data_IF_457766996633
#
_entry.id   IF_457766996633
#
_cell.length_a   1.000
_cell.length_b   1.000
_cell.length_c   1.000
_cell.angle_alpha   90.00
_cell.angle_beta   90.00
_cell.angle_gamma   90.00
#
_symmetry.space_group_name_H-M   'P 1'
#
loop_
_entity.id
_entity.type
_entity.pdbx_description
1 polymer ?
#
# COMPACT_ATOMS: atom_id res chain seq x y z
N UNK A 1 -0.86 -19.12 -9.28
CA UNK A 1 0.31 -20.03 -8.99
C UNK A 1 1.82 -19.61 -9.40
N UNK A 2 1.93 -18.74 -10.22
CA UNK A 2 3.26 -18.14 -10.02
C UNK A 2 3.79 -17.63 -8.76
N UNK A 3 2.68 -17.23 -8.20
CA UNK A 3 3.35 -16.69 -6.37
C UNK A 3 3.93 -17.53 -5.97
N UNK A 4 3.09 -18.38 -6.28
CA UNK A 4 2.71 -20.01 -5.08
C UNK A 4 4.30 -20.30 -5.33
N UNK A 5 4.70 -20.61 -6.85
CA UNK A 5 6.31 -21.27 -7.09
C UNK A 5 7.15 -20.02 -6.43
N UNK A 6 7.08 -19.27 -7.10
CA UNK A 6 8.03 -17.64 -6.60
C UNK A 6 8.48 -18.04 -5.21
N UNK A 7 6.93 -18.02 -4.15
CA UNK A 7 6.77 -18.34 -2.53
C UNK A 7 8.04 -19.38 -2.23
N UNK A 8 7.48 -20.84 -3.04
CA UNK A 8 8.45 -21.82 -2.74
C UNK A 8 9.93 -21.53 -3.20
N UNK A 9 9.81 -21.14 -3.99
CA UNK A 9 11.72 -21.14 -4.54
C UNK A 9 12.37 -19.96 -3.61
N UNK A 10 12.15 -18.88 -3.23
CA UNK A 10 12.39 -18.04 -2.07
C UNK A 10 12.17 -18.41 -0.99
N UNK A 11 11.35 -19.41 -0.55
CA UNK A 11 11.57 -20.15 0.60
C UNK A 11 12.83 -21.33 0.67
N UNK A 12 12.44 -21.96 -0.01
CA UNK A 12 13.37 -23.86 0.00
C UNK A 12 14.41 -23.49 -0.85
N UNK A 13 14.54 -22.64 -2.19
CA UNK A 13 15.79 -22.95 -3.03
C UNK A 13 16.39 -21.50 -3.26
N UNK A 14 16.12 -20.40 -2.24
CA UNK A 14 16.63 -19.05 -2.24
C UNK A 14 18.20 -18.91 -3.40
N UNK A 15 18.87 -19.61 -3.57
CA UNK A 15 19.36 -19.50 -4.62
C UNK A 15 19.31 -19.50 -6.45
N UNK A 16 18.20 -20.30 -6.59
CA UNK A 16 17.43 -19.87 -7.81
C UNK A 16 17.09 -18.37 -8.33
N UNK A 17 16.88 -17.82 -7.12
CA UNK A 17 16.29 -16.30 -7.35
C UNK A 17 17.09 -15.33 -7.97
N UNK A 18 17.03 -14.99 -9.11
CA UNK A 18 18.17 -14.28 -10.01
C UNK A 18 18.12 -12.96 -10.46
N UNK A 19 16.83 -11.88 -9.49
CA UNK A 19 16.35 -10.69 -9.71
C UNK A 19 15.94 -10.51 -10.67
N UNK A 20 15.49 -10.94 -11.56
CA UNK A 20 14.85 -10.79 -12.68
C UNK A 20 13.50 -11.51 -13.13
N UNK A 21 13.51 -12.91 -12.68
CA UNK A 21 12.16 -13.39 -13.07
C UNK A 21 11.52 -13.94 -11.54
N UNK A 22 12.51 -14.53 -10.75
CA UNK A 22 12.44 -14.70 -8.94
C UNK A 22 12.57 -13.28 -8.57
N UNK A 23 12.62 -13.03 -7.93
CA UNK A 23 13.32 -11.30 -7.37
C UNK A 23 13.69 -12.15 -5.84
N UNK A 24 14.87 -11.57 -5.64
CA UNK A 24 15.42 -11.84 -4.44
C UNK A 24 15.39 -11.61 -3.59
N UNK A 25 15.80 -12.29 -2.18
CA UNK A 25 14.57 -12.28 -1.07
C UNK A 25 15.90 -11.12 0.31
N UNK A 26 15.08 -10.44 -0.04
CA UNK A 26 15.82 -9.93 1.46
C UNK A 26 15.26 -10.37 2.92
N UNK A 27 14.64 -10.78 2.82
CA UNK A 27 13.77 -11.33 4.10
C UNK A 27 13.90 -12.71 4.58
N UNK A 28 14.92 -13.16 5.27
CA UNK A 28 15.33 -14.51 5.28
C UNK A 28 14.16 -15.14 5.88
N UNK A 29 13.96 -16.60 5.93
CA UNK A 29 12.37 -17.02 6.67
C UNK A 29 11.51 -16.76 6.72
N UNK A 30 10.99 -15.99 5.04
CA UNK A 30 10.01 -15.78 4.54
C UNK A 30 9.38 -15.74 3.22
N UNK A 31 8.91 -15.86 2.62
CA UNK A 31 8.32 -15.23 1.32
C UNK A 31 8.03 -14.15 1.11
N UNK A 32 8.50 -13.51 -0.23
CA UNK A 32 8.15 -11.22 -0.27
C UNK A 32 7.21 -11.92 -1.64
N UNK A 33 7.50 -13.12 -2.51
CA UNK A 33 7.24 -13.10 -3.56
C UNK A 33 7.70 -11.53 -4.57
N UNK A 34 7.57 -11.75 -6.01
CA UNK A 34 8.08 -10.69 -7.16
C UNK A 34 7.77 -9.67 -6.49
N UNK A 35 6.50 -9.32 -5.62
CA UNK A 35 6.16 -8.19 -5.00
C UNK A 35 6.91 -7.18 -4.18
N UNK A 36 8.09 -8.44 -3.61
CA UNK A 36 9.06 -7.72 -2.60
C UNK A 36 8.52 -7.50 -1.35
N UNK A 37 7.47 -7.93 -0.69
CA UNK A 37 6.42 -7.49 0.16
C UNK A 37 5.40 -8.39 0.59
N UNK A 38 5.60 -8.81 1.79
CA UNK A 38 4.87 -10.74 2.34
C UNK A 38 3.65 -10.60 2.32
N UNK A 39 3.07 -8.86 3.03
CA UNK A 39 1.32 -8.60 2.93
C UNK A 39 0.59 -8.83 1.76
N UNK A 40 1.32 -7.61 0.74
CA UNK A 40 1.36 -8.15 -0.72
C UNK A 40 0.92 -9.26 -1.35
N UNK A 41 2.18 -10.25 -0.87
CA UNK A 41 2.24 -11.51 -1.71
C UNK A 41 0.45 -12.26 -1.03
N UNK A 42 0.28 -11.94 -0.05
CA UNK A 42 -0.29 -12.83 0.55
C UNK A 42 -1.92 -12.39 0.07
N UNK A 43 -2.12 -10.88 -0.01
CA UNK A 43 -3.10 -10.36 -0.35
C UNK A 43 -3.53 -10.23 -2.01
N UNK A 44 -2.26 -10.50 -2.76
CA UNK A 44 -2.26 -11.13 -4.06
C UNK A 44 -3.35 -13.11 -4.19
N UNK A 45 -2.76 -13.46 -3.32
CA UNK A 45 -2.77 -15.09 -3.30
C UNK A 45 -4.10 -15.08 -2.62
N UNK A 46 -5.03 -14.21 -1.58
CA UNK A 46 -6.05 -14.60 -1.31
C UNK A 46 -7.03 -14.18 -2.49
N UNK A 47 -6.59 -12.63 -3.35
CA UNK A 47 -7.52 -12.31 -4.63
C UNK A 47 -7.89 -13.57 -5.56
N UNK A 48 -6.97 -14.28 -5.38
CA UNK A 48 -6.62 -15.58 -6.55
C UNK A 48 -7.48 -16.50 -6.26
N UNK A 49 -7.53 -17.02 -4.70
CA UNK A 49 -7.99 -17.47 -4.00
C UNK A 49 -9.76 -17.56 -4.44
N UNK A 50 -10.25 -16.30 -4.60
CA UNK A 50 -11.30 -15.72 -4.39
C UNK A 50 -11.71 -16.24 -5.76
N UNK A 51 -11.15 -15.98 -6.70
CA UNK A 51 -10.84 -16.00 -8.42
C UNK A 51 -11.12 -17.52 -8.45
N UNK A 52 -9.86 -18.28 -8.22
CA UNK A 52 -10.43 -19.64 -8.31
C UNK A 52 -11.40 -20.34 -7.62
N UNK A 53 -12.10 -20.35 -6.65
CA UNK A 53 -13.81 -20.52 -5.94
C UNK A 53 -14.58 -19.62 -7.26
N UNK A 54 -14.94 -18.95 -7.78
CA UNK A 54 -15.30 -18.13 -9.05
C UNK A 54 -15.41 -19.09 -10.19
N UNK A 55 -13.93 -19.39 -10.78
CA UNK A 55 -13.94 -20.68 -11.67
C UNK A 55 -14.37 -21.86 -11.27
N UNK A 56 -14.06 -22.54 -10.49
CA UNK A 56 -15.11 -23.55 -9.71
C UNK A 56 -16.50 -23.23 -9.68
N UNK A 57 -16.97 -22.41 -9.18
CA UNK A 57 -18.57 -22.33 -9.34
C UNK A 57 -19.12 -22.19 -10.60
N UNK A 58 -18.35 -21.59 -11.80
CA UNK A 58 -18.69 -21.11 -13.04
C UNK A 58 -18.52 -22.29 -14.09
N UNK A 59 -17.73 -23.46 -13.19
CA UNK A 59 -17.92 -24.85 -13.84
C UNK A 59 -16.18 -24.99 -15.17
N UNK A 60 -15.52 -23.71 -14.83
CA UNK A 60 -14.73 -23.30 -15.64
C UNK A 60 -13.18 -24.22 -15.34
N UNK A 61 -13.44 -24.29 -13.68
CA UNK A 61 -12.38 -25.13 -13.07
C UNK A 61 -12.27 -26.32 -12.56
N UNK A 62 -12.14 -27.41 -13.20
CA UNK A 62 -12.40 -28.70 -12.42
C UNK A 62 -11.82 -28.85 -10.82
N UNK A 63 -13.00 -29.44 -10.10
CA UNK A 63 -12.92 -29.67 -8.45
C UNK A 63 -11.29 -30.29 -8.28
N UNK A 64 -10.91 -30.87 -8.34
CA UNK A 64 -9.77 -31.54 -7.61
C UNK A 64 -8.33 -30.37 -8.39
N UNK A 65 -8.33 -29.84 -9.27
CA UNK A 65 -7.47 -28.77 -9.62
C UNK A 65 -7.67 -27.04 -8.99
N UNK A 66 -8.90 -27.09 -8.65
CA UNK A 66 -9.52 -26.11 -8.26
C UNK A 66 -9.14 -25.99 -6.37
N UNK A 67 -9.24 -27.02 -5.76
CA UNK A 67 -8.72 -27.48 -4.24
C UNK A 67 -7.25 -27.35 -4.66
N UNK A 68 -6.64 -28.40 -5.38
CA UNK A 68 -5.35 -28.01 -5.12
C UNK A 68 -4.86 -26.99 -4.97
N UNK A 69 -5.12 -26.27 -5.70
CA UNK A 69 -4.79 -24.76 -6.36
C UNK A 69 -4.94 -23.97 -4.99
N UNK A 70 -6.06 -24.08 -4.38
CA UNK A 70 -6.60 -23.31 -3.18
C UNK A 70 -5.66 -23.61 -1.98
N UNK A 71 -4.88 -25.17 -2.15
CA UNK A 71 -4.01 -25.46 -0.65
C UNK A 71 -2.90 -24.93 -1.03
N UNK A 72 -2.34 -24.88 -2.33
CA UNK A 72 -1.34 -24.69 -2.68
C UNK A 72 -1.22 -22.47 -2.61
N UNK A 73 -1.92 -22.49 -3.13
CA UNK A 73 -2.41 -20.94 -1.91
C UNK A 73 -2.14 -20.33 -0.77
N UNK A 74 -2.86 -21.44 -0.38
CA UNK A 74 -2.88 -21.49 1.79
C UNK A 74 -1.51 -21.77 1.73
N UNK A 75 -0.68 -22.62 1.94
CA UNK A 75 0.50 -23.12 2.00
C UNK A 75 1.52 -21.95 1.71
N UNK A 76 1.49 -20.95 0.14
CA UNK A 76 2.27 -19.96 0.25
C UNK A 76 1.90 -18.57 1.07
N UNK A 77 0.89 -18.41 1.16
CA UNK A 77 0.56 -17.34 2.30
C UNK A 77 0.78 -17.89 3.79
N UNK A 78 1.32 -19.08 3.94
CA UNK A 78 1.73 -19.49 5.14
C UNK A 78 3.33 -19.19 5.09
N UNK A 79 3.99 -19.69 4.33
CA UNK A 79 5.56 -19.02 3.51
C UNK A 79 5.45 -17.58 4.02
N UNK A 80 4.38 -16.66 3.68
CA UNK A 80 4.64 -15.47 3.67
C UNK A 80 5.04 -14.81 4.91
N UNK A 81 4.62 -15.16 5.80
CA UNK A 81 4.25 -14.62 7.71
C UNK A 81 3.66 -13.81 7.97
N UNK A 82 2.24 -13.59 6.83
CA UNK A 82 1.59 -12.40 6.79
C UNK A 82 0.47 -12.56 7.74
N UNK A 83 0.25 -12.11 9.06
CA UNK A 83 -0.81 -12.02 10.06
C UNK A 83 -1.89 -11.49 9.22
N UNK A 84 -1.91 -10.63 8.34
CA UNK A 84 -2.77 -9.77 7.49
C UNK A 84 -3.45 -10.69 6.77
N UNK A 85 -2.71 -11.21 5.84
CA UNK A 85 -3.10 -13.02 5.06
C UNK A 85 -3.54 -13.84 5.87
N UNK A 86 -2.90 -14.57 7.05
CA UNK A 86 -3.75 -15.08 8.30
C UNK A 86 -5.36 -14.97 8.41
N UNK A 87 -5.34 -13.53 8.60
CA UNK A 87 -6.55 -13.08 9.54
C UNK A 87 -7.71 -12.80 8.19
N UNK A 88 -6.89 -12.57 6.73
CA UNK A 88 -8.21 -12.65 5.77
C UNK A 88 -8.78 -13.86 5.27
N UNK A 89 -8.29 -14.68 5.89
CA UNK A 89 -8.61 -16.39 5.29
C UNK A 89 -10.03 -16.59 6.47
N UNK A 90 -10.15 -15.46 7.36
CA UNK A 90 -11.42 -15.24 8.25
C UNK A 90 -12.38 -14.83 7.06
N UNK A 91 -11.92 -14.05 6.06
CA UNK A 91 -13.02 -13.72 4.85
C UNK A 91 -13.64 -14.26 4.09
N UNK A 92 -12.97 -15.45 3.68
CA UNK A 92 -12.83 -16.89 2.90
C UNK A 92 -14.26 -17.80 3.86
N UNK A 93 -13.95 -18.10 4.87
CA UNK A 93 -14.57 -18.94 6.03
C UNK A 93 -15.98 -18.02 5.92
N UNK A 94 -16.04 -16.50 6.25
CA UNK A 94 -16.91 -16.10 6.31
C UNK A 94 -18.30 -16.08 4.96
N UNK A 95 -17.36 -15.85 4.03
CA UNK A 95 -18.18 -16.35 2.57
C UNK A 95 -18.46 -17.64 2.19
N UNK A 96 -18.13 -18.77 2.81
CA UNK A 96 -18.21 -19.85 2.50
C UNK A 96 -19.57 -20.49 3.31
N UNK A 97 -19.74 -19.36 4.37
CA UNK A 97 -20.54 -20.00 5.22
C UNK A 97 -22.07 -19.25 5.08
N UNK A 98 -21.77 -17.50 4.22
CA UNK A 98 -22.69 -16.82 3.65
C UNK A 98 -23.38 -17.38 2.52
N UNK A 99 -22.70 -17.75 1.74
CA UNK A 99 -22.26 -17.81 0.40
C UNK A 99 -23.21 -19.37 0.43
N UNK A 100 -24.60 -19.65 -0.24
CA UNK A 100 -25.34 -21.28 -0.09
C UNK A 100 -24.88 -21.71 -1.66
N UNK A 101 -24.88 -20.42 -2.51
CA UNK A 101 -24.85 -20.85 -4.06
C UNK A 101 -23.88 -21.80 -4.56
N UNK A 102 -22.58 -21.70 -3.58
CA UNK A 102 -21.27 -22.29 -3.67
C UNK A 102 -21.64 -23.99 -3.98
N UNK A 103 -20.58 -24.81 -4.91
CA UNK A 103 -20.79 -25.68 -4.78
C UNK A 103 -20.29 -26.31 -3.70
N UNK A 104 -21.22 -27.83 -2.87
CA UNK A 104 -20.67 -27.64 -1.35
C UNK A 104 -19.65 -28.40 -0.98
N UNK A 105 -18.79 -29.13 -2.13
CA UNK A 105 -17.15 -29.46 -2.45
C UNK A 105 -16.97 -28.17 -2.16
N UNK A 106 -16.73 -26.71 -2.83
CA UNK A 106 -16.14 -25.33 -3.14
C UNK A 106 -15.88 -24.42 -1.91
N UNK A 107 -17.03 -24.97 -0.77
CA UNK A 107 -17.71 -24.36 0.27
C UNK A 107 -17.34 -25.14 1.60
N UNK A 108 -16.62 -26.13 1.54
CA UNK A 108 -16.21 -27.11 2.33
C UNK A 108 -14.39 -26.78 2.47
N UNK A 109 -14.05 -26.97 0.91
CA UNK A 109 -12.62 -26.32 1.08
C UNK A 109 -12.11 -25.01 0.84
N UNK A 110 -13.22 -23.57 0.71
CA UNK A 110 -12.78 -22.70 1.49
C UNK A 110 -13.14 -22.25 2.94
N UNK A 111 -14.10 -23.07 3.60
CA UNK A 111 -14.59 -22.93 4.99
C UNK A 111 -13.15 -24.11 5.78
N UNK A 112 -12.34 -24.12 5.32
CA UNK A 112 -11.70 -25.42 5.59
C UNK A 112 -9.96 -24.32 5.40
N UNK A 113 -10.05 -23.47 4.76
CA UNK A 113 -8.58 -22.50 4.65
C UNK A 113 -7.96 -21.83 5.63
N UNK A 114 -8.69 -21.98 6.82
CA UNK A 114 -7.81 -21.13 8.24
C UNK A 114 -7.02 -22.51 8.54
N UNK A 115 -8.08 -23.40 8.42
CA UNK A 115 -7.46 -25.13 9.46
C UNK A 115 -6.09 -25.42 8.29
N UNK A 116 -6.27 -25.30 7.05
CA UNK A 116 -5.46 -25.41 6.53
C UNK A 116 -4.13 -24.58 6.52
N UNK A 117 -4.27 -23.28 7.09
CA UNK A 117 -2.85 -22.93 6.92
C UNK A 117 -2.30 -23.05 8.33
N UNK A 118 -3.06 -23.28 9.83
CA UNK A 118 -2.19 -23.79 10.66
C UNK A 118 -1.75 -24.84 10.58
N UNK A 119 -2.60 -25.60 10.05
CA UNK A 119 -1.66 -27.06 9.86
C UNK A 119 -0.24 -26.53 8.86
N UNK A 120 0.04 -25.47 7.71
CA UNK A 120 0.91 -25.35 6.78
C UNK A 120 1.90 -24.97 7.95
N UNK A 121 1.31 -23.69 8.59
CA UNK A 121 1.84 -22.93 9.17
C UNK A 121 2.76 -23.81 10.29
N UNK A 122 1.64 -25.13 11.25
CA UNK A 122 2.99 -25.76 12.28
C UNK A 122 3.83 -26.44 11.39
N UNK A 123 3.69 -27.31 10.01
CA UNK A 123 4.76 -27.70 9.43
C UNK A 123 5.89 -27.16 8.96
N UNK A 124 5.64 -26.25 8.88
CA UNK A 124 6.49 -25.22 8.28
C UNK A 124 7.61 -24.95 9.50
N UNK A 125 6.98 -24.80 10.51
CA UNK A 125 7.57 -24.57 12.03
C UNK A 125 8.38 -25.98 12.29
N UNK A 126 7.78 -27.27 12.78
CA UNK A 126 8.47 -28.22 12.54
C UNK A 126 9.96 -28.63 11.19
N UNK A 127 9.55 -28.32 9.75
CA UNK A 127 10.54 -28.60 8.82
C UNK A 127 11.44 -27.36 9.72
N UNK A 128 11.46 -25.68 9.61
CA UNK A 128 12.88 -24.70 10.10
C UNK A 128 13.29 -25.66 11.04
N UNK A 129 12.48 -26.10 12.20
CA UNK A 129 13.08 -26.40 13.63
C UNK A 129 14.46 -27.80 13.42
N UNK A 130 13.39 -28.61 12.16
CA UNK A 130 14.45 -29.91 11.73
C UNK A 130 15.64 -29.16 10.94
N UNK A 131 15.45 -28.71 9.82
CA UNK A 131 16.17 -27.82 9.57
C UNK A 131 17.33 -27.22 9.71
N UNK A 132 17.57 -26.72 10.74
CA UNK A 132 17.73 -25.85 11.31
C UNK A 132 17.80 -24.51 10.31
N UNK A 133 16.78 -24.33 9.87
CA UNK A 133 16.49 -23.14 9.48
C UNK A 133 15.58 -22.48 9.58
N UNK A 134 15.83 -20.80 8.90
CA UNK A 134 15.21 -19.62 9.94
C UNK A 134 13.40 -19.75 9.11
N UNK A 135 12.61 -19.80 10.13
CA UNK A 135 10.66 -19.52 9.85
C UNK A 135 10.45 -18.06 10.57
N UNK A 136 10.35 -16.69 10.20
CA UNK A 136 10.35 -15.97 10.52
C UNK A 136 9.30 -15.70 11.38
N UNK A 137 7.66 -16.31 11.42
CA UNK A 137 6.54 -16.49 12.28
C UNK A 137 7.22 -17.12 13.59
N UNK A 138 7.97 -17.98 13.63
CA UNK A 138 8.14 -18.31 15.35
C UNK A 138 8.96 -17.61 15.51
N UNK A 139 9.92 -16.78 14.89
CA UNK A 139 11.06 -15.56 15.50
C UNK A 139 10.32 -14.81 15.85
N UNK A 140 9.64 -14.07 15.35
CA UNK A 140 8.21 -12.98 15.66
C UNK A 140 7.64 -13.67 17.05
N UNK A 141 6.92 -14.51 16.69
CA UNK A 141 6.57 -14.93 18.39
C UNK A 141 7.22 -15.12 19.39
N UNK A 142 9.06 -15.18 19.67
CA UNK A 142 9.67 -15.01 20.48
C UNK A 142 10.03 -13.58 20.73
N UNK A 143 10.51 -12.85 19.40
CA UNK A 143 10.69 -11.84 19.39
C UNK A 143 9.85 -10.65 20.04
N UNK A 144 9.61 -9.99 21.31
CA UNK A 144 8.72 -9.16 21.74
C UNK A 144 8.86 -7.58 21.30
N UNK A 145 9.82 -7.37 20.20
CA UNK A 145 9.46 -5.78 19.33
C UNK A 145 8.30 -6.02 18.27
N UNK A 146 7.25 -5.91 18.71
CA UNK A 146 5.87 -5.97 17.91
C UNK A 146 5.68 -4.91 16.81
N UNK A 147 5.75 -5.24 15.32
CA UNK A 147 5.57 -4.18 14.33
C UNK A 147 4.11 -4.01 14.62
N UNK A 148 3.16 -4.59 15.24
CA UNK A 148 1.93 -3.82 15.93
C UNK A 148 1.86 -2.89 16.65
N UNK A 149 2.69 -2.74 17.69
CA UNK A 149 3.18 -1.87 18.65
C UNK A 149 3.59 -0.22 17.96
N UNK A 150 4.54 -0.16 16.52
CA UNK A 150 4.52 0.43 15.47
C UNK A 150 3.10 1.33 15.10
N UNK A 151 2.32 0.80 14.72
CA UNK A 151 1.13 1.11 14.02
C UNK A 151 0.21 1.90 14.99
N UNK A 152 -0.26 1.17 16.57
CA UNK A 152 -0.92 2.20 17.08
C UNK A 152 -0.16 3.29 17.64
N UNK A 153 0.78 3.25 17.78
CA UNK A 153 2.01 4.79 18.12
C UNK A 153 1.93 5.59 16.58
N UNK A 154 1.91 5.42 15.42
CA UNK A 154 1.17 5.68 14.06
C UNK A 154 -0.07 5.97 14.50
N UNK A 155 -1.06 5.58 14.71
CA UNK A 155 -2.28 5.89 15.08
C UNK A 155 -2.77 6.61 16.03
N UNK A 156 -2.31 6.47 16.93
CA UNK A 156 -2.22 7.85 18.26
C UNK A 156 -1.65 9.19 17.26
N UNK A 157 -0.22 9.18 17.18
CA UNK A 157 -0.48 10.67 16.65
C UNK A 157 -1.05 11.32 15.52
N UNK A 158 -1.69 10.29 14.17
CA UNK A 158 -2.61 10.66 13.08
C UNK A 158 -3.66 10.59 14.23
N UNK A 159 -4.36 10.31 14.91
CA UNK A 159 -5.59 11.05 15.84
C UNK A 159 -5.67 12.58 16.38
N UNK A 160 -4.26 12.76 17.03
CA UNK A 160 -3.97 14.07 17.53
C UNK A 160 -3.96 15.15 16.32
N UNK A 161 -2.71 14.59 15.10
CA UNK A 161 -3.62 15.43 13.88
C UNK A 161 -4.78 15.63 13.40
N UNK A 162 -5.59 14.80 13.48
CA UNK A 162 -6.98 14.97 13.09
C UNK A 162 -7.77 15.73 14.20
N UNK A 163 -7.39 15.67 15.07
CA UNK A 163 -8.23 16.62 16.39
C UNK A 163 -7.34 17.91 16.78
N UNK A 164 -6.15 18.29 16.08
CA UNK A 164 -5.74 19.29 15.89
C UNK A 164 -6.49 20.18 14.31
N UNK A 165 -6.68 19.60 13.50
CA UNK A 165 -6.97 19.76 11.72
C UNK A 165 -8.44 19.16 11.60
N UNK A 166 -9.43 19.24 12.15
CA UNK A 166 -10.40 18.22 12.15
C UNK A 166 -11.34 18.43 10.59
N UNK A 167 -11.19 19.60 10.46
CA UNK A 167 -12.15 20.06 9.16
C UNK A 167 -11.78 19.95 8.31
N UNK A 168 -10.20 19.80 7.31
CA UNK A 168 -9.94 19.97 6.13
C UNK A 168 -8.87 19.34 6.24
N UNK A 169 -8.16 18.69 7.86
CA UNK A 169 -6.83 17.79 7.80
C UNK A 169 -5.57 19.18 7.45
N UNK A 170 -4.61 18.06 7.52
CA UNK A 170 -3.56 18.62 6.85
C UNK A 170 -2.81 19.03 5.79
N UNK A 171 -3.87 18.45 4.67
CA UNK A 171 -3.80 18.57 3.54
C UNK A 171 -3.53 17.26 2.56
N UNK A 172 -3.59 17.34 1.66
CA UNK A 172 -3.44 15.74 0.50
C UNK A 172 -2.31 15.32 0.55
N UNK A 173 -1.50 14.30 0.69
CA UNK A 173 -0.16 13.97 0.70
C UNK A 173 0.76 14.43 1.68
N UNK A 174 0.23 15.14 3.24
CA UNK A 174 1.25 16.17 3.87
C UNK A 174 1.25 15.31 5.18
N UNK A 175 0.86 14.28 5.18
CA UNK A 175 0.40 13.25 6.29
C UNK A 175 1.91 13.16 7.25
N UNK A 176 2.90 13.30 6.06
CA UNK A 176 4.54 12.65 6.70
C UNK A 176 5.11 13.89 6.82
N UNK A 177 5.01 14.93 6.13
CA UNK A 177 5.56 16.38 6.78
C UNK A 177 4.71 16.92 8.17
N UNK A 178 3.87 16.69 7.80
CA UNK A 178 2.80 17.59 9.49
C UNK A 178 3.05 16.32 10.51
N UNK A 179 3.17 15.10 10.48
CA UNK A 179 3.99 14.52 11.68
C UNK A 179 5.25 14.70 11.79
N UNK A 180 5.94 14.45 11.10
CA UNK A 180 7.67 15.02 11.29
C UNK A 180 7.30 16.29 11.88
N UNK A 181 7.42 17.45 11.71
CA UNK A 181 7.44 18.35 12.26
C UNK A 181 6.55 19.12 13.09
N UNK A 182 5.45 17.62 13.88
CA UNK A 182 4.88 18.14 15.22
C UNK A 182 5.25 17.06 16.23
N UNK A 183 5.34 18.05 17.02
CA UNK A 183 6.18 17.46 18.33
C UNK A 183 5.51 15.85 18.99
N UNK A 184 6.65 15.00 19.05
CA UNK A 184 5.74 13.51 19.34
C UNK A 184 6.63 13.06 19.81
N UNK A 185 7.03 13.20 21.40
CA UNK A 185 8.21 13.15 22.03
C UNK A 185 8.69 11.06 22.06
N UNK A 186 7.53 10.81 22.16
CA UNK A 186 7.11 9.21 21.87
C UNK A 186 6.69 8.23 20.46
N UNK A 187 7.12 9.48 19.71
CA UNK A 187 6.98 8.71 17.99
C UNK A 187 7.75 7.52 17.80
N UNK A 188 7.20 6.79 16.93
CA UNK A 188 7.70 5.94 16.17
C UNK A 188 9.30 5.77 15.79
N UNK A 189 9.72 5.13 16.06
CA UNK A 189 11.54 5.33 15.18
C UNK A 189 11.68 4.90 13.92
N UNK A 190 10.73 4.40 13.21
CA UNK A 190 10.76 3.81 11.87
C UNK A 190 9.62 5.37 11.44
N UNK A 191 10.30 6.04 10.06
CA UNK A 191 9.89 6.58 9.16
C UNK A 191 8.96 5.78 8.14
N UNK A 192 7.36 6.29 7.76
CA UNK A 192 6.53 6.12 7.44
C UNK A 192 5.58 7.62 6.85
N UNK A 193 5.08 7.32 5.35
CA UNK A 193 4.30 8.32 4.48
C UNK A 193 3.17 8.17 4.70
N UNK A 194 2.56 7.10 5.24
CA UNK A 194 0.86 6.42 5.78
C UNK A 194 0.74 6.00 7.39
N UNK A 195 -0.75 6.11 7.52
CA UNK A 195 -1.19 6.08 8.80
C UNK A 195 -1.70 4.21 8.82
N UNK A 196 -0.83 3.55 7.60
CA UNK A 196 -1.53 2.28 7.44
C UNK A 196 -3.12 1.58 7.72
N UNK A 197 -3.88 2.85 7.76
CA UNK A 197 -5.51 2.74 8.24
C UNK A 197 -5.81 3.53 6.80
N UNK A 198 -6.59 2.94 6.29
CA UNK A 198 -7.60 3.99 5.18
C UNK A 198 -8.10 4.99 5.48
N UNK A 199 -9.55 4.86 6.33
CA UNK A 199 -10.39 5.65 6.86
C UNK A 199 -9.49 6.96 7.67
N UNK A 200 -8.46 6.27 8.50
CA UNK A 200 -7.62 7.31 9.26
C UNK A 200 -6.71 8.10 8.32
N UNK A 201 -5.85 7.41 7.33
CA UNK A 201 -5.23 7.95 6.14
C UNK A 201 -6.10 9.73 5.61
N UNK A 202 -7.54 9.18 5.10
CA UNK A 202 -8.39 10.71 5.02
C UNK A 202 -8.35 11.15 5.84
N UNK A 203 -9.10 10.67 7.54
CA UNK A 203 -9.26 11.95 8.39
C UNK A 203 -8.01 12.58 8.66
N UNK A 204 -6.84 12.28 8.15
CA UNK A 204 -5.56 13.41 8.61
C UNK A 204 -5.28 14.32 7.89
N UNK A 205 -5.61 13.98 6.18
CA UNK A 205 -5.69 14.30 5.64
C UNK A 205 -6.28 15.44 4.91
N UNK A 206 -7.56 14.79 4.90
CA UNK A 206 -9.04 15.82 4.12
C UNK A 206 -9.76 16.22 4.67
N UNK A 207 -9.40 15.46 6.25
CA UNK A 207 -10.47 16.03 7.42
C UNK A 207 -11.56 15.08 7.97
N UNK A 208 -12.15 15.54 8.48
CA UNK A 208 -13.87 14.37 9.05
C UNK A 208 -14.82 14.72 8.21
N UNK A 209 -15.24 15.58 7.63
CA UNK A 209 -16.19 15.89 6.65
C UNK A 209 -16.06 15.22 5.72
N UNK A 210 -14.70 15.73 4.83
CA UNK A 210 -14.92 14.93 3.39
C UNK A 210 -14.46 13.32 3.16
N UNK A 211 -13.77 13.15 4.07
CA UNK A 211 -13.87 11.57 5.02
C UNK A 211 -15.18 10.71 4.72
N UNK A 212 -15.78 11.46 5.40
CA UNK A 212 -17.41 11.01 5.71
C UNK A 212 -18.09 11.18 4.95
N UNK A 213 -17.98 12.13 3.34
CA UNK A 213 -18.48 11.94 2.47
C UNK A 213 -17.89 10.68 1.07
N UNK A 214 -16.64 10.76 1.07
CA UNK A 214 -16.45 9.86 0.60
C UNK A 214 -16.19 8.34 0.90
N UNK A 215 -16.25 7.75 2.59
CA UNK A 215 -16.70 6.82 2.69
C UNK A 215 -17.93 6.23 2.92
N UNK A 216 -19.07 7.48 2.88
CA UNK A 216 -20.34 7.63 3.08
C UNK A 216 -20.88 7.07 1.46
N UNK A 217 -20.62 7.74 0.38
CA UNK A 217 -20.13 7.87 -1.19
C UNK A 217 -20.31 5.91 -1.36
N UNK A 218 -19.50 5.90 -1.08
CA UNK A 218 -18.46 4.63 -1.21
C UNK A 218 -19.64 3.73 -0.35
N UNK A 219 -20.24 3.44 0.66
CA UNK A 219 -21.03 2.47 1.14
C UNK A 219 -22.24 2.98 0.60
N UNK A 220 -22.80 4.04 0.10
CA UNK A 220 -24.04 3.84 -0.43
C UNK A 220 -24.48 3.55 -1.70
N UNK A 221 -23.00 3.69 -2.44
CA UNK A 221 -23.08 2.92 -3.53
C UNK A 221 -22.78 1.21 -3.51
N UNK A 222 -22.03 0.46 -2.46
CA UNK A 222 -22.55 -0.71 -2.25
C UNK A 222 -24.13 -0.82 -2.05
N UNK A 223 -24.41 -0.08 -0.97
CA UNK A 223 -25.49 -0.18 -0.27
C UNK A 223 -26.81 -0.38 -1.94
N UNK A 224 -26.36 0.31 -2.85
CA UNK A 224 -27.39 0.55 -3.86
C UNK A 224 -27.40 -0.64 -4.90
N UNK A 225 -25.41 -0.97 -5.21
CA UNK A 225 -25.63 -2.03 -5.50
C UNK A 225 -26.15 -3.91 -4.91
N UNK A 226 -26.51 -4.02 -3.41
CA UNK A 226 -26.92 -4.88 -2.67
C UNK A 226 -27.72 -5.94 -3.75
N UNK A 227 -28.51 -5.69 -4.64
CA UNK A 227 -28.90 -6.16 -5.23
C UNK A 227 -28.39 -7.60 -6.29
N UNK A 228 -26.91 -7.12 -6.51
CA UNK A 228 -25.88 -8.02 -6.94
C UNK A 228 -25.70 -9.28 -6.75
N UNK A 229 -25.91 -9.34 -4.96
CA UNK A 229 -25.83 -10.50 -4.68
C UNK A 229 -26.79 -11.12 -4.83
N UNK A 230 -27.99 -11.48 -5.23
CA UNK A 230 -29.16 -11.96 -5.14
C UNK A 230 -29.21 -12.17 -6.56
N UNK A 231 -29.25 -11.40 -7.52
CA UNK A 231 -28.58 -11.85 -8.78
C UNK A 231 -27.98 -13.22 -9.14
N UNK A 232 -26.17 -12.75 -8.34
CA UNK A 232 -25.38 -13.42 -8.65
C UNK A 232 -25.32 -15.08 -8.09
N UNK A 233 -26.94 -14.79 -6.73
CA UNK A 233 -27.24 -15.62 -6.53
C UNK A 233 -27.86 -17.09 -7.17
N UNK A 234 -28.80 -16.43 -7.98
CA UNK A 234 -29.67 -17.07 -9.06
C UNK A 234 -28.45 -17.62 -10.48
N UNK A 235 -27.98 -17.24 -10.62
CA UNK A 235 -27.20 -17.16 -11.91
C UNK A 235 -25.33 -17.98 -11.19
N UNK A 236 -25.45 -19.44 -10.89
CA UNK A 236 -24.07 -19.75 -11.11
C UNK A 236 -23.13 -19.41 -11.93
N UNK A 237 -21.83 -18.74 -11.01
CA UNK A 237 -21.18 -18.42 -12.50
C UNK A 237 -20.74 -16.71 -12.44
N UNK A 238 -21.60 -16.81 -11.99
CA UNK A 238 -21.80 -14.26 -11.97
C UNK A 238 -20.82 -13.97 -11.41
N UNK A 239 -19.80 -13.06 -11.58
CA UNK A 239 -18.91 -12.89 -10.80
C UNK A 239 -19.10 -12.17 -9.75
N UNK A 240 -19.96 -11.33 -9.47
CA UNK A 240 -20.48 -9.92 -8.48
C UNK A 240 -20.41 -10.45 -7.02
N UNK A 241 -20.55 -11.99 -6.34
CA UNK A 241 -20.13 -12.36 -5.38
C UNK A 241 -18.92 -12.45 -4.90
N UNK A 242 -18.27 -12.57 -5.99
CA UNK A 242 -16.77 -13.24 -6.07
C UNK A 242 -15.77 -10.96 -6.23
N UNK A 243 -16.40 -10.57 -7.04
CA UNK A 243 -15.71 -9.40 -7.07
C UNK A 243 -15.81 -8.41 -5.37
N UNK A 244 -17.51 -8.50 -5.01
CA UNK A 244 -17.41 -7.97 -3.58
C UNK A 244 -16.24 -8.63 -2.82
N UNK A 245 -16.34 -9.65 -2.22
CA UNK A 245 -15.34 -10.88 -1.62
C UNK A 245 -13.85 -10.02 -2.24
N UNK A 246 -13.16 -9.67 -3.53
CA UNK A 246 -12.73 -9.37 -3.15
C UNK A 246 -12.19 -7.55 -3.07
N UNK A 247 -13.08 -7.00 -3.02
CA UNK A 247 -13.30 -5.88 -2.16
C UNK A 247 -12.80 -5.86 -0.44
N UNK A 248 -13.90 -6.73 -0.07
CA UNK A 248 -13.44 -6.92 1.36
C UNK A 248 -12.08 -7.31 1.59
N UNK A 249 -11.49 -8.13 1.19
CA UNK A 249 -10.45 -8.98 1.15
C UNK A 249 -9.31 -7.49 1.28
N UNK A 250 -9.56 -6.29 0.16
CA UNK A 250 -8.79 -5.20 -0.15
C UNK A 250 -8.75 -4.48 0.98
N UNK A 251 -9.82 -4.29 1.03
CA UNK A 251 -10.55 -3.04 2.58
C UNK A 251 -9.97 -3.49 3.69
N UNK A 252 -10.09 -5.15 3.91
CA UNK A 252 -9.24 -5.38 5.46
C UNK A 252 -7.90 -5.33 5.22
N UNK A 253 -7.69 -5.66 4.62
CA UNK A 253 -5.88 -4.70 3.92
C UNK A 253 -5.50 -3.82 4.14
N UNK A 254 -6.41 -2.79 3.70
CA UNK A 254 -6.56 -1.45 3.78
C UNK A 254 -6.80 -0.86 5.37
N UNK A 255 -7.33 -1.48 6.15
CA UNK A 255 -7.29 -0.65 7.78
C UNK A 255 -5.99 -1.25 8.46
N UNK A 256 -5.20 -2.04 7.89
CA UNK A 256 -3.62 -2.41 8.70
C UNK A 256 -2.36 -2.03 7.67
N UNK A 257 -2.49 -2.08 6.53
CA UNK A 257 -1.85 -1.39 5.56
C UNK A 257 -1.87 -0.49 4.39
N UNK A 258 -1.58 0.08 3.54
CA UNK A 258 -2.03 0.74 2.31
C UNK A 258 -1.71 0.41 0.82
N UNK A 259 -2.71 -0.98 0.36
CA UNK A 259 -2.30 -1.70 -0.41
C UNK A 259 -3.01 -0.63 -1.53
N UNK A 260 -3.78 -0.02 -1.28
CA UNK A 260 -4.38 0.53 -3.18
C UNK A 260 -3.54 1.82 -3.14
N UNK A 261 -2.37 2.25 -2.22
CA UNK A 261 -1.45 2.86 -3.20
C UNK A 261 -0.73 2.47 -4.48
N UNK A 262 -0.83 0.83 -4.55
CA UNK A 262 0.00 0.18 -5.72
C UNK A 262 -1.24 -0.18 -6.58
N UNK A 263 -0.70 0.12 -8.00
CA UNK A 263 -1.57 0.04 -9.01
C UNK A 263 -1.94 -1.19 -9.07
N UNK A 264 -1.13 -2.27 -8.70
CA UNK A 264 -1.52 -3.33 -8.89
C UNK A 264 -2.33 -4.29 -8.07
N UNK A 265 -3.36 -3.22 -7.05
CA UNK A 265 -4.07 -3.48 -5.97
C UNK A 265 -5.46 -2.48 -6.24
N UNK A 266 -5.02 -1.13 -6.68
CA UNK A 266 -6.17 -0.20 -6.84
C UNK A 266 -6.78 -0.85 -8.19
N UNK A 267 -6.33 -1.22 -9.42
CA UNK A 267 -6.87 -1.55 -10.39
C UNK A 267 -7.87 -2.05 -10.37
N UNK A 268 -7.51 -3.38 -9.51
CA UNK A 268 -8.23 -4.56 -9.75
C UNK A 268 -9.17 -4.23 -8.80
N UNK A 269 -8.95 -3.48 -7.62
CA UNK A 269 -10.43 -3.12 -6.66
C UNK A 269 -10.67 -2.31 -7.39
N UNK A 270 -10.83 -1.66 -8.09
CA UNK A 270 -11.67 -0.25 -9.19
C UNK A 270 -12.32 -1.36 -10.52
N UNK A 271 -12.25 -2.65 -10.75
CA UNK A 271 -12.61 -2.94 -11.99
C UNK A 271 -13.43 -4.19 -10.91
N UNK A 272 -12.97 -4.46 -9.90
CA UNK A 272 -14.16 -5.25 -9.04
C UNK A 272 -15.24 -4.38 -8.32
N UNK A 273 -15.02 -3.36 -8.05
CA UNK A 273 -16.19 -2.36 -7.89
C UNK A 273 -16.82 -2.08 -8.83
N UNK A 274 -16.32 -1.35 -10.17
CA UNK A 274 -17.29 -1.35 -11.21
C UNK A 274 -18.00 -2.62 -11.40
N UNK A 275 -17.92 -4.10 -11.52
CA UNK A 275 -18.04 -5.55 -11.80
C UNK A 275 -19.16 -5.85 -10.59
N UNK A 276 -19.41 -5.14 -9.38
CA UNK A 276 -20.12 -4.85 -8.53
C UNK A 276 -21.20 -4.32 -8.61
N UNK A 277 -20.84 -2.85 -8.95
CA UNK A 277 -21.73 -1.93 -9.15
C UNK A 277 -22.87 -2.05 -10.16
N UNK A 278 -22.00 -2.62 -11.39
CA UNK A 278 -23.03 -3.03 -12.66
C UNK A 278 -23.97 -4.17 -12.72
N UNK A 279 -23.51 -4.70 -11.83
CA UNK A 279 -23.86 -6.19 -11.73
C UNK A 279 -25.57 -6.19 -10.85
N UNK A 280 -26.06 -4.56 -10.40
CA UNK A 280 -27.02 -4.96 -9.62
C UNK A 280 -28.12 -4.40 -10.57
N UNK A 281 -29.36 -5.29 -10.54
CA UNK A 281 -30.62 -5.18 -11.45
C UNK A 281 -30.73 -3.51 -11.41
N UNK A 282 -30.74 -3.21 -12.92
CA UNK A 282 -31.43 -1.86 -13.62
C UNK A 282 -33.13 -1.62 -12.53
N UNK A 283 -33.26 -1.19 -11.62
CA UNK A 283 -34.92 -0.60 -11.45
C UNK A 283 -34.94 0.06 -13.03
N UNK A 284 -35.79 -0.83 -13.91
CA UNK A 284 -36.22 -0.36 -14.77
C UNK A 284 -37.07 0.55 -14.47
N UNK A 285 -37.25 2.08 -15.16
CA UNK A 285 -37.76 3.16 -15.07
C UNK A 285 -39.12 2.54 -15.10
N UNK A 286 -40.15 2.87 -14.36
CA UNK A 286 -41.65 2.96 -14.60
C UNK A 286 -41.90 3.64 -15.48
N UNK A 287 -41.74 3.65 -16.98
CA UNK A 287 -42.06 4.33 -18.57
C UNK A 287 -43.11 3.66 -19.17
N UNK A 288 -44.12 3.44 -19.05
CA UNK A 288 -44.82 3.55 -20.49
C UNK A 288 -43.95 3.97 -21.76
N UNK A 289 -43.37 3.32 -22.37
CA UNK A 289 -43.17 3.85 -23.88
C UNK A 289 -43.22 2.20 -24.66
N UNK A 290 -44.32 2.32 -25.31
CA UNK A 290 -44.53 1.66 -26.72
C UNK A 290 -43.65 2.64 -27.92
N UNK A 291 -42.60 2.71 -27.71
CA UNK A 291 -41.72 3.51 -29.29
C UNK A 291 -40.97 2.30 -29.72
N UNK A 292 -41.16 1.86 -30.81
CA UNK A 292 -39.55 0.72 -30.79
C UNK A 292 -38.79 1.45 -31.44
N UNK A 293 -37.60 1.85 -30.41
CA UNK A 293 -36.13 2.22 -30.75
C UNK A 293 -35.46 1.92 -32.36
N UNK A 294 -35.05 2.25 -33.35
CA UNK A 294 -34.55 2.18 -34.16
C UNK A 294 -33.43 1.00 -33.95
N UNK A 295 -33.57 0.10 -35.01
CA UNK A 295 -32.20 -0.76 -34.51
C UNK A 295 -30.97 0.17 -34.88
N UNK A 296 -30.54 0.77 -35.65
CA UNK A 296 -29.93 1.69 -35.70
C UNK A 296 -29.10 2.49 -34.57
N UNK A 297 -30.21 3.40 -34.04
CA UNK A 297 -29.98 3.93 -33.04
C UNK A 297 -29.96 3.61 -31.54
N UNK A 298 -30.25 2.19 -31.34
CA UNK A 298 -30.04 1.18 -30.27
C UNK A 298 -28.50 0.40 -30.69
N UNK A 299 -28.22 0.18 -31.53
CA UNK A 299 -26.88 0.01 -31.88
C UNK A 299 -25.91 1.14 -32.00
N UNK A 300 -26.04 2.05 -32.51
CA UNK A 300 -25.22 3.62 -31.85
C UNK A 300 -24.77 3.88 -30.68
N UNK A 301 -26.20 3.96 -29.83
CA UNK A 301 -26.22 4.00 -28.39
C UNK A 301 -25.53 2.92 -27.44
N UNK A 302 -25.40 1.63 -28.16
CA UNK A 302 -24.72 0.47 -27.84
C UNK A 302 -22.79 0.66 -28.10
N UNK A 303 -22.87 1.03 -29.42
CA UNK A 303 -21.18 1.25 -29.44
C UNK A 303 -20.50 2.63 -28.81
N UNK A 304 -21.05 3.79 -28.59
CA UNK A 304 -20.57 4.63 -27.92
C UNK A 304 -19.98 4.22 -26.36
N UNK A 305 -20.50 3.34 -25.33
CA UNK A 305 -20.10 2.76 -24.21
C UNK A 305 -18.83 2.25 -25.14
N UNK A 306 -18.88 0.84 -25.78
CA UNK A 306 -18.06 0.68 -26.10
C UNK A 306 -16.61 1.07 -26.48
N UNK A 307 -16.86 1.89 -27.34
CA UNK A 307 -15.48 2.36 -27.89
C UNK A 307 -14.85 3.56 -26.78
N UNK A 308 -15.78 4.12 -25.55
CA UNK A 308 -15.41 4.83 -24.92
C UNK A 308 -14.80 3.70 -23.64
N UNK A 309 -14.75 2.70 -23.71
CA UNK A 309 -14.14 1.69 -22.99
C UNK A 309 -12.83 0.86 -23.29
N UNK A 310 -13.04 1.11 -24.83
CA UNK A 310 -11.85 0.78 -25.62
C UNK A 310 -11.06 1.89 -25.49
N UNK A 311 -11.37 3.19 -25.69
CA UNK A 311 -10.34 4.29 -25.48
C UNK A 311 -9.78 4.44 -23.77
N UNK A 312 -10.73 4.57 -22.87
CA UNK A 312 -10.09 4.30 -21.66
C UNK A 312 -9.62 3.33 -21.56
N UNK A 313 -9.42 1.74 -22.46
CA UNK A 313 -8.47 0.80 -22.26
C UNK A 313 -7.05 1.46 -22.36
N UNK A 314 -7.20 1.92 -23.95
CA UNK A 314 -6.00 2.17 -24.87
C UNK A 314 -5.42 3.22 -23.73
N UNK A 315 -6.09 4.43 -23.41
CA UNK A 315 -5.11 5.48 -21.94
C UNK A 315 -4.80 4.28 -21.33
N UNK A 316 -5.55 3.84 -20.57
CA UNK A 316 -4.80 2.99 -19.23
C UNK A 316 -3.28 2.65 -19.67
N UNK A 317 -3.05 1.80 -20.74
CA UNK A 317 -2.16 0.75 -21.64
C UNK A 317 -0.79 2.35 -21.82
N UNK A 318 -1.40 3.25 -22.26
CA UNK A 318 -0.44 4.16 -22.69
C UNK A 318 0.10 5.12 -21.86
N UNK A 319 -1.19 4.96 -20.47
CA UNK A 319 -0.72 5.80 -19.22
C UNK A 319 0.59 5.14 -18.50
N UNK A 320 0.23 3.63 -18.29
CA UNK A 320 1.38 2.39 -17.71
C UNK A 320 2.28 2.70 -18.71
N UNK A 321 2.70 2.12 -19.82
CA UNK A 321 4.10 2.52 -20.60
C UNK A 321 4.65 3.81 -20.52
N UNK A 322 3.52 4.57 -20.57
CA UNK A 322 4.72 6.26 -20.02
C UNK A 322 4.54 6.26 -18.78
N UNK A 323 4.42 5.63 -17.65
CA UNK A 323 4.76 5.51 -16.50
C UNK A 323 6.14 4.60 -16.00
N UNK A 324 5.95 3.62 -16.97
CA UNK A 324 7.50 2.57 -16.71
C UNK A 324 8.05 3.60 -17.60
N UNK A 325 8.32 4.51 -18.52
CA UNK A 325 9.14 4.82 -19.06
C UNK A 325 9.58 6.11 -18.49
N UNK A 326 9.06 6.83 -17.85
CA UNK A 326 9.23 8.44 -17.51
C UNK A 326 10.14 7.44 -15.73
N UNK A 327 9.30 6.51 -14.88
CA UNK A 327 10.27 5.65 -14.00
C UNK A 327 11.63 5.75 -13.95
N UNK A 328 12.06 5.01 -15.41
CA UNK A 328 13.01 4.30 -15.76
C UNK A 328 14.29 5.88 -16.00
N UNK A 329 13.32 7.00 -16.39
CA UNK A 329 14.80 8.33 -16.73
C UNK A 329 15.07 8.43 -15.28
N UNK A 330 14.43 8.21 -14.17
CA UNK A 330 14.60 8.19 -12.59
C UNK A 330 15.34 7.42 -12.03
N UNK A 331 15.01 6.71 -12.63
CA UNK A 331 15.77 5.04 -11.71
C UNK A 331 17.60 5.18 -11.97
N UNK A 332 17.95 5.91 -13.26
CA UNK A 332 19.20 5.84 -13.46
C UNK A 332 20.15 6.81 -12.32
N UNK A 333 19.69 7.74 -11.25
CA UNK A 333 20.11 8.13 -10.49
C UNK A 333 20.67 7.50 -9.20
N UNK A 334 19.48 6.34 -9.28
CA UNK A 334 19.99 5.38 -7.90
C UNK A 334 20.54 3.93 -8.71
N UNK A 335 20.12 3.65 -10.09
CA UNK A 335 21.06 2.37 -10.62
C UNK A 335 20.99 2.63 -12.03
N UNK A 336 22.61 3.61 -11.70
CA UNK A 336 23.13 3.87 -12.65
C UNK A 336 23.62 2.88 -13.75
N UNK A 337 23.13 2.54 -15.31
CA UNK A 337 23.78 1.40 -16.08
C UNK A 337 25.27 2.35 -15.93
N UNK A 338 26.34 1.37 -16.93
CA UNK A 338 27.62 1.90 -17.18
C UNK A 338 27.42 2.94 -18.24
N UNK A 339 28.03 3.97 -17.84
CA UNK A 339 28.32 5.19 -18.93
C UNK A 339 26.72 6.15 -18.37
N UNK A 340 26.32 6.19 -17.80
CA UNK A 340 25.31 6.88 -17.35
C UNK A 340 25.46 8.39 -16.80
N UNK A 341 26.63 8.92 -17.48
CA UNK A 341 27.18 10.16 -17.12
C UNK A 341 27.07 10.62 -15.37
N UNK A 342 27.73 12.12 -14.96
CA UNK A 342 27.77 12.50 -13.86
C UNK A 342 26.56 12.07 -12.73
N UNK A 343 26.81 12.40 -11.75
CA UNK A 343 25.59 12.09 -10.99
C UNK A 343 24.47 13.35 -11.18
N UNK A 344 25.06 14.64 -11.39
CA UNK A 344 24.23 16.08 -11.61
C UNK A 344 23.38 15.97 -12.60
N UNK A 345 23.96 15.54 -13.97
CA UNK A 345 23.25 15.27 -15.27
C UNK A 345 22.34 14.52 -15.04
N UNK A 346 22.43 13.10 -14.67
CA UNK A 346 21.02 12.34 -13.76
C UNK A 346 20.20 12.82 -13.14
N UNK A 347 20.71 13.68 -11.98
CA UNK A 347 19.37 14.71 -11.31
C UNK A 347 18.98 15.65 -12.29
N UNK A 348 19.61 16.77 -12.96
CA UNK A 348 18.85 17.53 -13.58
C UNK A 348 17.66 17.26 -14.62
N UNK A 349 17.72 15.27 -15.33
CA UNK A 349 17.38 14.91 -16.18
C UNK A 349 16.22 14.11 -15.80
N UNK A 350 16.46 13.90 -14.62
CA UNK A 350 15.32 13.56 -13.59
C UNK A 350 14.43 14.22 -13.30
N UNK A 351 14.87 15.66 -12.97
CA UNK A 351 13.65 16.57 -12.51
C UNK A 351 12.63 16.71 -13.22
N UNK A 352 13.16 16.94 -14.97
CA UNK A 352 12.19 17.21 -15.72
C UNK A 352 10.72 16.03 -15.13
N UNK A 353 11.44 14.82 -15.12
CA UNK A 353 9.96 14.00 -15.02
C UNK A 353 9.04 14.21 -14.59
N UNK A 354 7.84 13.97 -14.71
CA UNK A 354 6.30 14.56 -14.65
C UNK A 354 5.99 13.79 -13.38
N UNK A 355 6.24 12.19 -13.36
CA UNK A 355 5.42 12.04 -12.81
C UNK A 355 6.46 11.05 -11.10
N UNK A 356 7.63 11.37 -11.68
CA UNK A 356 8.71 10.94 -10.77
C UNK A 356 9.85 11.51 -10.35
N UNK A 357 9.44 13.05 -10.58
CA UNK A 357 10.72 14.32 -10.24
C UNK A 357 10.78 14.35 -9.23
N UNK A 358 10.35 13.97 -8.27
CA UNK A 358 10.66 13.96 -6.97
C UNK A 358 11.21 13.27 -6.56
N UNK A 359 11.63 12.44 -6.80
CA UNK A 359 13.22 11.38 -6.42
C UNK A 359 13.96 12.26 -6.93
N UNK A 360 14.08 12.69 -8.19
CA UNK A 360 15.20 13.77 -8.41
C UNK A 360 15.75 14.84 -7.43
N UNK A 361 14.62 15.54 -6.62
CA UNK A 361 14.80 16.59 -6.08
C UNK A 361 14.88 15.96 -4.49
N UNK A 362 14.72 14.64 -4.20
CA UNK A 362 15.47 14.58 -3.17
C UNK A 362 16.85 14.16 -3.33
N UNK A 363 17.02 13.40 -4.54
CA UNK A 363 18.82 13.57 -4.24
C UNK A 363 19.34 14.68 -4.79
N UNK A 364 19.00 15.85 -5.34
CA UNK A 364 19.62 16.63 -5.76
C UNK A 364 19.62 17.50 -4.02
N UNK A 365 18.79 17.95 -2.95
CA UNK A 365 19.14 17.96 -1.69
C UNK A 365 19.79 17.16 -0.47
N UNK A 366 19.84 15.71 -1.20
CA UNK A 366 20.68 14.96 0.03
C UNK A 366 22.11 14.37 -0.84
N UNK A 367 22.25 14.82 -2.00
CA UNK A 367 24.02 13.98 -2.08
C UNK A 367 24.81 15.59 -2.46
N UNK A 368 25.67 15.51 -2.18
CA UNK A 368 26.74 16.20 -2.93
C UNK A 368 27.20 16.31 -4.48
N UNK A 369 27.24 18.31 -4.69
CA UNK A 369 27.39 18.84 -3.65
C UNK A 369 25.86 19.70 -3.20
N UNK A 370 25.24 18.99 -2.33
CA UNK A 370 23.43 19.79 -2.17
C UNK A 370 22.91 21.24 -2.58
N UNK A 371 21.80 21.28 -2.84
CA UNK A 371 21.18 22.26 -3.53
C UNK A 371 20.44 22.88 -1.87
N UNK A 372 21.06 24.17 -1.85
CA UNK A 372 20.68 24.57 -0.41
C UNK A 372 19.59 25.82 -0.53
N UNK A 373 18.82 25.78 -1.98
CA UNK A 373 17.70 26.33 -1.65
C UNK A 373 16.68 25.92 -1.18
N UNK A 374 15.67 26.76 -0.10
CA UNK A 374 14.14 26.14 0.43
C UNK A 374 13.33 25.87 -0.66
N UNK A 375 13.49 26.50 -1.93
CA UNK A 375 11.99 25.71 -2.69
C UNK A 375 12.57 24.51 -3.44
N UNK A 376 13.90 24.08 -3.76
CA UNK A 376 14.50 23.32 -3.65
C UNK A 376 13.83 21.63 -2.90
N UNK A 377 13.37 22.01 -1.54
CA UNK A 377 12.99 21.24 -0.92
C UNK A 377 11.26 21.17 -1.30
N UNK A 378 10.25 22.18 -1.66
CA UNK A 378 9.04 21.84 -1.87
C UNK A 378 8.54 20.22 -2.05
N UNK A 379 9.10 19.66 -3.11
CA UNK A 379 8.35 18.61 -3.72
C UNK A 379 9.04 17.52 -2.43
N UNK A 380 10.25 17.05 -1.93
CA UNK A 380 10.57 15.86 -1.44
C UNK A 380 10.21 15.86 0.02
N UNK A 381 10.30 17.04 0.84
CA UNK A 381 9.08 17.07 1.81
C UNK A 381 7.92 16.62 1.88
N UNK A 382 6.76 16.48 1.17
CA UNK A 382 5.88 15.81 1.37
C UNK A 382 5.46 14.40 0.42
N UNK A 383 6.37 14.24 0.58
CA UNK A 383 6.57 12.37 0.21
C UNK A 383 6.87 11.73 1.29
N UNK A 384 8.00 11.79 2.06
CA UNK A 384 8.67 11.19 3.21
C UNK A 384 10.18 12.49 3.60
N UNK A 385 10.13 12.28 4.87
CA UNK A 385 10.73 13.43 5.61
C UNK A 385 12.00 12.39 6.46
N UNK A 386 12.91 11.54 5.63
CA UNK A 386 13.77 11.06 6.46
C UNK A 386 14.99 11.78 7.29
N UNK A 387 15.77 10.88 7.56
CA UNK A 387 17.18 11.29 8.65
C UNK A 387 17.98 12.51 7.14
N UNK A 388 17.98 11.74 6.23
CA UNK A 388 18.98 12.48 5.26
C UNK A 388 18.20 13.92 5.12
N UNK A 389 16.88 13.44 4.46
CA UNK A 389 16.85 14.73 4.00
C UNK A 389 15.88 15.99 5.36
N UNK A 390 15.46 15.43 6.21
CA UNK A 390 15.60 16.34 7.74
C UNK A 390 16.99 17.30 7.73
N UNK A 391 17.76 16.42 8.05
CA UNK A 391 19.43 17.32 8.18
C UNK A 391 19.83 18.39 6.95
N UNK A 392 19.32 17.59 5.43
CA UNK A 392 19.63 18.20 4.72
C UNK A 392 19.01 19.69 5.02
N UNK A 393 17.70 19.83 5.15
CA UNK A 393 16.52 20.40 5.13
C UNK A 393 16.97 21.62 6.58
N UNK A 394 17.67 21.34 7.82
CA UNK A 394 18.29 22.00 9.00
C UNK A 394 19.22 22.48 8.46
N UNK A 395 20.31 21.75 7.50
CA UNK A 395 21.38 22.73 7.04
C UNK A 395 20.63 23.99 5.93
N UNK A 396 19.90 23.49 5.20
CA UNK A 396 19.27 24.37 4.35
C UNK A 396 18.81 25.80 4.94
N UNK A 397 17.70 25.45 6.03
CA UNK A 397 17.23 26.35 6.78
C UNK A 397 18.94 27.74 7.38
N UNK A 398 19.27 26.78 7.68
CA UNK A 398 20.92 27.84 8.82
C UNK A 398 21.09 28.75 7.51
N UNK A 399 21.50 28.13 6.35
CA UNK A 399 22.39 28.41 5.71
C UNK A 399 21.38 29.95 4.92
N UNK A 400 20.31 30.00 4.96
CA UNK A 400 18.84 31.00 4.64
C UNK A 400 18.98 31.54 5.73
N UNK A 401 19.21 31.62 6.82
CA UNK A 401 19.01 32.65 8.23
C UNK A 401 17.57 31.98 8.83
N UNK A 402 17.25 31.11 8.53
CA UNK A 402 16.03 30.77 9.31
C UNK A 402 16.35 29.89 10.60
N UNK A 403 17.20 30.34 11.50
CA UNK A 403 17.96 29.85 12.15
C UNK A 403 16.46 28.91 13.65
N UNK A 404 15.70 29.48 13.99
CA UNK A 404 14.70 29.32 14.95
C UNK A 404 13.73 27.90 13.77
N UNK A 405 13.29 27.96 12.84
CA UNK A 405 12.90 26.65 12.25
C UNK A 405 14.10 25.32 11.78
N UNK A 406 15.08 25.89 11.71
CA UNK A 406 16.34 25.09 11.48
C UNK A 406 16.33 24.25 13.02
N UNK A 407 16.59 25.38 14.54
CA UNK A 407 16.22 24.99 15.72
C UNK A 407 14.93 23.60 15.84
N UNK A 408 14.09 24.46 15.29
CA UNK A 408 12.89 23.64 15.74
C UNK A 408 13.03 21.75 14.79
N UNK A 409 13.58 21.76 13.81
CA UNK A 409 13.55 20.86 12.80
C UNK A 409 14.70 19.91 13.67
N UNK A 410 15.84 20.32 14.22
CA UNK A 410 16.54 19.94 15.02
C UNK A 410 16.17 18.96 16.43
N UNK A 411 15.12 20.00 16.70
CA UNK A 411 14.42 19.01 17.98
C UNK A 411 13.70 18.25 17.50
N UNK A 412 13.06 17.93 15.89
CA UNK A 412 12.02 16.88 15.83
C UNK A 412 12.90 15.52 15.55
N UNK A 413 14.36 16.10 14.84
CA UNK A 413 15.18 14.66 14.18
C UNK A 413 15.62 14.28 15.74
N UNK A 414 15.79 14.71 16.86
CA UNK A 414 16.47 14.38 17.62
C UNK A 414 15.21 13.48 18.81
N UNK A 415 13.53 13.44 18.50
CA UNK A 415 12.52 12.45 18.72
C UNK A 415 12.75 11.47 18.02
N UNK A 416 12.58 11.10 17.16
CA UNK A 416 13.08 9.71 16.66
C UNK A 416 14.08 8.62 16.89
N UNK A 417 15.26 9.09 17.86
CA UNK A 417 15.93 8.26 18.51
C UNK A 417 16.63 7.67 17.39
N UNK A 418 16.92 7.43 16.35
CA UNK A 418 17.67 7.08 15.50
C UNK A 418 19.32 7.09 15.58
N UNK A 419 19.84 5.87 15.12
CA UNK A 419 21.67 6.03 15.47
C UNK A 419 21.94 6.64 14.53
N UNK A 420 21.15 6.55 12.93
CA UNK A 420 21.96 7.57 12.11
C UNK A 420 21.41 9.25 11.99
N UNK A 421 20.93 9.32 12.89
CA UNK A 421 20.12 10.62 13.53
C UNK A 421 21.41 11.64 14.42
N UNK A 422 22.08 10.27 15.23
CA UNK A 422 23.18 10.70 16.41
C UNK A 422 23.65 11.10 15.92
N UNK A 423 24.71 10.67 14.93
CA UNK A 423 26.29 10.95 14.34
C UNK A 423 25.52 12.82 14.19
N UNK A 424 24.73 13.34 13.32
CA UNK A 424 24.48 14.50 13.43
C UNK A 424 24.47 15.50 14.86
N UNK A 425 24.27 14.70 16.04
CA UNK A 425 23.90 15.66 17.24
C UNK A 425 25.78 14.92 18.24
N UNK A 426 26.81 14.82 17.06
CA UNK A 426 27.81 13.79 18.35
C UNK A 426 28.40 14.82 18.67
N UNK A 427 28.52 16.55 18.69
CA UNK A 427 29.08 17.53 18.95
C UNK A 427 28.76 18.46 20.09
N UNK A 428 26.89 18.03 20.56
CA UNK A 428 26.62 18.15 21.69
C UNK A 428 27.06 17.40 23.39
N UNK A 429 27.79 18.39 23.72
CA UNK A 429 27.87 17.88 24.93
C UNK A 429 27.67 18.87 26.23
N UNK A 430 27.41 18.15 27.13
CA UNK A 430 26.67 18.41 28.38
C UNK A 430 27.31 20.39 29.15
N UNK A 431 28.98 20.49 28.28
CA UNK A 431 29.32 21.44 29.22
C UNK A 431 29.80 22.59 28.33
N UNK A 432 29.21 22.75 27.03
CA UNK A 432 29.53 23.56 26.28
C UNK A 432 28.47 24.81 26.64
N UNK A 433 29.03 26.48 27.08
CA UNK A 433 28.91 27.27 27.56
C UNK A 433 27.90 28.03 26.03
N UNK A 434 28.33 27.87 24.94
CA UNK A 434 27.54 28.66 23.99
C UNK A 434 27.17 26.82 22.85
N UNK A 435 26.30 26.02 23.11
CA UNK A 435 25.91 24.99 22.32
C UNK A 435 25.79 25.36 20.68
N UNK A 436 26.42 24.46 19.93
CA UNK A 436 25.68 24.47 18.79
C UNK A 436 24.24 24.52 18.14
N UNK A 437 23.66 25.38 17.01
CA UNK A 437 22.36 25.20 16.98
C UNK A 437 21.33 23.71 17.24
N UNK A 438 21.72 22.56 16.60
CA UNK A 438 21.81 21.65 16.68
C UNK A 438 21.45 20.72 18.14
N UNK A 439 22.46 21.47 19.28
CA UNK A 439 22.41 20.95 20.54
C UNK A 439 21.32 21.47 21.50
N UNK A 440 20.83 22.23 20.81
CA UNK A 440 20.25 23.74 22.19
C UNK A 440 18.54 22.61 22.10
N UNK A 441 18.24 23.16 23.33
CA UNK A 441 16.93 22.71 23.98
C UNK A 441 15.46 23.95 23.99
N UNK A 442 16.19 25.10 23.99
CA UNK A 442 15.07 26.03 24.15
C UNK A 442 13.95 25.61 23.46
N UNK A 443 12.47 25.80 24.08
CA UNK A 443 11.35 25.93 23.38
C UNK A 443 10.94 27.08 22.32
N UNK A 444 10.75 26.43 21.06
CA UNK A 444 10.70 27.16 19.68
C UNK A 444 8.74 26.86 19.67
N UNK A 445 8.57 28.27 19.66
CA UNK A 445 7.05 28.32 19.55
C UNK A 445 6.80 28.36 17.74
N UNK A 446 7.07 27.34 17.24
CA UNK A 446 6.71 26.74 15.64
C UNK A 446 5.48 25.80 16.00
N UNK A 447 5.04 25.86 14.10
CA UNK A 447 3.74 24.49 14.39
C UNK A 447 4.44 23.84 13.24
N UNK A 448 3.96 22.72 12.62
CA UNK A 448 4.37 21.95 11.33
C UNK A 448 4.25 23.09 10.22
N UNK A 449 3.34 24.06 10.46
CA UNK A 449 2.89 24.71 8.90
C UNK A 449 4.16 25.91 8.78
N UNK A 450 5.12 26.29 9.98
CA UNK A 450 6.03 27.64 9.90
C UNK A 450 7.21 26.70 9.26
N UNK A 451 7.54 25.23 8.85
CA UNK A 451 8.51 24.71 8.21
C UNK A 451 7.80 24.09 6.79
N UNK A 452 7.04 24.81 5.99
CA UNK A 452 7.21 24.96 4.61
C UNK A 452 8.00 25.72 4.16
N UNK A 453 8.37 25.20 3.06
CA UNK A 453 9.89 26.39 2.69
C UNK A 453 9.21 27.61 1.49
#
# INVERSE_FOLDING_TARGET
MLCVIVALVQYFAPSIADGLLVAINTSPGRAVGNMRQPNHLATALLCAMVMTAWLWQAGRLRAPWAAASLFAMVLAVALSASRTGALSLGVLLLWAVVDRSLPRAARWTLALTPLAYLVCWAGLAEYAEWQHAHFYAVERLQSHSDISSSRFAIWRNALVLVAQNPWTGVGWGNFNFAWTFTPFPDRPVAFFDHTHNLPLQLAVEIGLPATALVLGLFGWALWRARGAWRVAGEQPGHPARAAFVMLVVLGMHSLLEYPLWYAYFLLPAAWALGVFLGSAPAKEPASDRNEPASPAAATAMARWPTCLLRAAGALMILGAAYAAWDHRRVEVIFAPPAGAGSLAERIAAGRESVLFGHHADYAAVTNEPKDQALASFRRPLHHLVDVRLLIAYIEALKANGRDAEALYAAQRLREFRRDDAQAYFKECTADNPAPPLQCRTEPVALTWRDLEP
#
